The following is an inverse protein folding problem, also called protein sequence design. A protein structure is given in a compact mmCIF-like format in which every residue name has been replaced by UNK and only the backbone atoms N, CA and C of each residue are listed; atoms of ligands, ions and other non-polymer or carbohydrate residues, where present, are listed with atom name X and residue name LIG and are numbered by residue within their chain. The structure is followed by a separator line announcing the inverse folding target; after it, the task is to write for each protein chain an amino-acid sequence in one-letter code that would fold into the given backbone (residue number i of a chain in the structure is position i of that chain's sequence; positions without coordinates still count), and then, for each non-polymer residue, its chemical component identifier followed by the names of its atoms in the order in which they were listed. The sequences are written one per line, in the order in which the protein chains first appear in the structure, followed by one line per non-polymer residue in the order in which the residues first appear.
data_IF_247412787113
#
_entry.id   IF_247412787113
#
_cell.length_a   1.000
_cell.length_b   1.000
_cell.length_c   1.000
_cell.angle_alpha   90.00
_cell.angle_beta   90.00
_cell.angle_gamma   90.00
#
_symmetry.space_group_name_H-M   'P 1'
#
loop_
_entity.id
_entity.type
_entity.pdbx_description
1 polymer ?
#
# COMPACT_ATOMS: atom_id res chain seq x y z
N UNK A 1 -9.41 4.04 21.49
CA UNK A 1 -9.42 4.52 20.11
C UNK A 1 -9.19 3.54 19.52
N UNK A 2 -10.17 3.37 18.12
CA UNK A 2 -10.54 3.19 17.32
C UNK A 2 -9.27 3.06 16.05
N UNK A 3 -8.07 2.31 16.09
CA UNK A 3 -7.11 2.52 15.11
C UNK A 3 -7.30 1.08 14.34
N UNK A 4 -7.81 2.35 13.12
CA UNK A 4 -7.92 2.43 11.67
C UNK A 4 -6.77 1.49 11.21
N UNK A 5 -7.20 0.31 10.34
CA UNK A 5 -5.53 -0.50 10.02
C UNK A 5 -5.53 -0.11 8.13
N UNK A 6 -4.19 -0.74 7.96
CA UNK A 6 -3.58 -0.46 6.75
C UNK A 6 -3.12 -1.50 6.10
N UNK A 7 -3.79 -2.00 4.68
CA UNK A 7 -2.67 -3.28 3.97
C UNK A 7 -2.08 -2.34 3.19
N UNK A 8 -0.89 -2.36 3.33
CA UNK A 8 0.27 -1.93 2.42
C UNK A 8 0.53 -2.80 1.37
N UNK A 9 1.38 -2.29 0.11
CA UNK A 9 1.04 -3.31 -1.08
C UNK A 9 2.40 -2.18 -1.92
N UNK A 10 3.89 -2.92 -2.37
CA UNK A 10 4.45 -2.19 -2.87
C UNK A 10 4.81 -3.72 -3.59
N UNK A 11 4.78 -3.13 -5.03
CA UNK A 11 5.16 -4.14 -5.86
C UNK A 11 5.75 -4.19 -7.51
N UNK A 12 6.62 -4.54 -8.29
CA UNK A 12 6.65 -4.47 -9.38
C UNK A 12 6.12 -5.99 -10.16
N UNK A 13 5.70 -5.72 -11.41
CA UNK A 13 4.55 -6.30 -12.57
C UNK A 13 5.87 -6.71 -13.58
N UNK A 14 6.10 -7.83 -14.00
CA UNK A 14 6.53 -8.13 -15.63
C UNK A 14 5.79 -7.26 -16.58
N UNK A 15 6.54 -7.06 -17.62
CA UNK A 15 5.95 -5.83 -18.52
C UNK A 15 5.25 -6.73 -20.11
N UNK A 16 5.76 -8.13 -19.77
CA UNK A 16 4.88 -8.77 -21.01
C UNK A 16 3.32 -8.65 -20.40
N UNK A 17 3.26 -8.87 -18.56
CA UNK A 17 1.67 -8.92 -17.79
C UNK A 17 1.20 -7.72 -17.99
N UNK A 18 1.81 -6.61 -17.70
CA UNK A 18 1.14 -5.48 -18.26
C UNK A 18 -0.04 -4.86 -18.46
N UNK A 19 -0.69 -4.98 -19.30
CA UNK A 19 -1.68 -4.83 -20.02
C UNK A 19 -3.08 -5.82 -19.21
N UNK A 20 -2.86 -6.89 -18.67
CA UNK A 20 -3.32 -7.61 -18.45
C UNK A 20 -3.69 -7.77 -16.38
N UNK A 21 -2.52 -7.33 -15.96
CA UNK A 21 -2.18 -6.66 -14.25
C UNK A 21 -3.06 -5.60 -14.47
N UNK A 22 -2.70 -4.26 -15.47
CA UNK A 22 -4.03 -3.41 -15.39
C UNK A 22 -5.56 -3.59 -15.77
N UNK A 23 -5.87 -4.28 -16.23
CA UNK A 23 -7.32 -4.53 -16.29
C UNK A 23 -7.86 -5.40 -15.18
N UNK A 24 -7.25 -6.65 -14.42
CA UNK A 24 -7.41 -7.60 -13.53
C UNK A 24 -7.74 -6.59 -12.56
N UNK A 25 -5.99 -5.54 -12.46
CA UNK A 25 -6.18 -4.42 -11.23
C UNK A 25 -7.72 -4.07 -10.42
N UNK A 26 -8.07 -3.32 -11.94
CA UNK A 26 -9.58 -2.23 -11.95
C UNK A 26 -10.66 -3.08 -11.83
N UNK A 27 -10.66 -4.19 -12.45
CA UNK A 27 -11.87 -4.61 -12.87
C UNK A 27 -12.31 -6.18 -11.45
N UNK A 28 -11.62 -6.63 -11.52
CA UNK A 28 -11.48 -7.54 -10.04
C UNK A 28 -10.93 -7.39 -8.91
N UNK A 29 -9.33 -7.21 -9.01
CA UNK A 29 -8.63 -7.52 -7.48
C UNK A 29 -9.30 -6.25 -6.58
N UNK A 30 -9.14 -4.97 -7.39
CA UNK A 30 -9.61 -4.04 -5.91
C UNK A 30 -10.93 -3.95 -5.56
N UNK A 31 -12.31 -4.32 -6.75
CA UNK A 31 -13.31 -4.23 -6.40
C UNK A 31 -13.50 -5.85 -5.02
N UNK A 32 -12.82 -6.61 -5.57
CA UNK A 32 -13.24 -7.89 -4.53
C UNK A 32 -12.27 -7.61 -3.47
N UNK A 33 -11.06 -6.87 -2.86
CA UNK A 33 -10.87 -6.10 -1.61
C UNK A 33 -11.84 -5.53 -1.28
N UNK A 34 -12.42 -4.61 -1.65
CA UNK A 34 -13.44 -3.62 -0.81
C UNK A 34 -14.75 -4.36 -0.97
N UNK A 35 -14.90 -5.59 -1.26
CA UNK A 35 -16.13 -5.88 -1.42
C UNK A 35 -16.33 -6.92 0.33
N UNK A 36 -15.16 -7.01 1.31
CA UNK A 36 -15.14 -6.93 2.44
C UNK A 36 -15.18 -6.60 3.40
N UNK A 37 -16.29 -7.07 4.21
CA UNK A 37 -16.45 -6.32 5.65
C UNK A 37 -15.67 -5.44 5.73
N UNK A 38 -15.59 -3.83 6.37
CA UNK A 38 -14.72 -3.56 6.97
C UNK A 38 -13.52 -3.11 5.99
N UNK A 39 -13.08 -3.41 4.76
CA UNK A 39 -12.76 -2.60 3.96
C UNK A 39 -13.38 -1.17 3.61
N UNK A 40 -12.76 0.18 3.75
CA UNK A 40 -13.30 1.46 3.52
C UNK A 40 -12.78 2.17 1.94
N UNK A 41 -11.47 2.22 2.10
CA UNK A 41 -10.77 2.42 0.69
C UNK A 41 -9.72 1.74 0.21
N UNK A 42 -9.92 1.73 -1.53
CA UNK A 42 -8.67 1.18 -2.06
C UNK A 42 -7.62 2.22 -2.62
N UNK A 43 -6.49 2.49 -2.77
CA UNK A 43 -5.43 3.72 -3.43
C UNK A 43 -4.81 2.87 -3.72
N UNK A 44 -4.38 3.21 -5.67
CA UNK A 44 -3.29 2.45 -5.82
C UNK A 44 -2.64 3.65 -7.25
N UNK A 45 -1.31 3.59 -6.68
CA UNK A 45 -0.42 4.65 -7.33
C UNK A 45 0.66 3.90 -8.08
N UNK A 46 1.58 4.51 -9.00
CA UNK A 46 2.18 4.19 -9.98
C UNK A 46 3.56 4.90 -9.57
N UNK A 47 4.73 4.48 -9.69
CA UNK A 47 6.01 5.31 -9.19
C UNK A 47 6.34 6.29 -10.11
N UNK A 48 6.73 8.05 -9.69
CA UNK A 48 7.47 8.79 -10.20
C UNK A 48 8.91 9.07 -10.00
N UNK A 49 9.46 8.06 -8.98
CA UNK A 49 10.65 8.01 -8.81
C UNK A 49 11.16 6.63 -8.65
N UNK A 50 12.82 6.08 -8.92
CA UNK A 50 12.86 4.67 -9.11
C UNK A 50 12.89 3.77 -7.62
N UNK A 51 12.46 2.51 -7.66
CA UNK A 51 12.11 1.65 -6.94
C UNK A 51 10.99 0.99 -7.01
N UNK A 52 10.08 0.31 -6.23
CA UNK A 52 8.94 -0.78 -7.14
C UNK A 52 7.76 0.55 -7.74
N UNK A 53 7.64 -0.65 -9.13
CA UNK A 53 6.81 0.53 -10.24
C UNK A 53 5.54 0.25 -9.02
N UNK A 54 4.37 -0.37 -8.41
CA UNK A 54 2.83 0.00 -8.06
C UNK A 54 3.33 0.28 -6.39
N UNK A 55 2.25 1.02 -6.11
CA UNK A 55 2.13 1.13 -4.44
C UNK A 55 0.47 1.12 -4.34
N UNK A 56 0.09 0.38 -3.47
CA UNK A 56 -1.28 0.46 -2.91
C UNK A 56 -1.55 0.11 -1.91
N UNK A 57 -2.56 0.98 -1.15
CA UNK A 57 -2.81 0.90 0.12
C UNK A 57 -4.23 0.63 -0.14
N UNK A 58 -4.69 -0.24 1.49
CA UNK A 58 -6.34 -0.31 1.46
C UNK A 58 -6.42 0.32 3.09
N UNK A 59 -7.10 1.03 3.31
CA UNK A 59 -7.82 1.71 4.60
C UNK A 59 -8.84 0.25 5.26
N UNK A 60 -8.70 -0.07 6.13
CA UNK A 60 -9.55 -1.17 7.33
C UNK A 60 -10.07 -0.54 8.23
N UNK A 61 -11.36 -0.97 9.06
CA UNK A 61 -11.56 -0.73 10.20
C UNK A 61 -10.61 -0.66 11.11
N UNK A 62 -9.98 -1.56 11.24
CA UNK A 62 -8.77 -2.25 12.09
C UNK A 62 -7.85 -3.64 11.67
N UNK A 63 -7.08 -3.40 11.65
CA UNK A 63 -5.74 -4.51 11.12
C UNK A 63 -6.40 -6.25 11.46
N UNK A 64 -7.79 -6.24 11.92
CA UNK A 64 -8.39 -7.82 12.67
C UNK A 64 -9.01 -8.12 11.03
N UNK A 65 -9.57 -7.07 10.01
CA UNK A 65 -10.27 -7.18 9.01
C UNK A 65 -9.81 -8.05 8.30
N UNK A 66 -8.17 -8.07 8.11
CA UNK A 66 -7.14 -8.67 7.65
C UNK A 66 -6.86 -10.57 7.80
N UNK A 67 -7.41 -10.85 8.65
CA UNK A 67 -7.98 -12.29 9.22
C UNK A 67 -9.51 -12.79 9.81
N UNK A 68 -9.96 -11.67 9.13
CA UNK A 68 -11.55 -12.04 8.72
C UNK A 68 -12.29 -13.30 7.67
N UNK A 69 -12.57 -14.10 8.63
CA UNK A 69 -13.08 -15.37 7.76
C UNK A 69 -13.36 -14.97 6.29
N UNK A 70 -14.02 -14.15 5.77
CA UNK A 70 -14.58 -13.57 4.55
C UNK A 70 -13.12 -13.04 4.02
N UNK A 71 -12.13 -12.19 4.18
CA UNK A 71 -10.96 -12.07 3.86
C UNK A 71 -9.87 -13.19 3.31
N UNK A 72 -10.14 -13.88 4.59
CA UNK A 72 -9.14 -15.40 4.14
C UNK A 72 -9.85 -16.16 2.95
N UNK A 73 -11.18 -16.28 2.57
CA UNK A 73 -11.85 -16.67 2.07
C UNK A 73 -11.31 -16.79 0.52
N UNK A 74 -11.38 -15.08 0.15
CA UNK A 74 -10.72 -14.91 -0.90
C UNK A 74 -9.73 -14.72 -1.06
N UNK A 75 -8.52 -15.03 -0.08
CA UNK A 75 -7.21 -15.39 -0.29
C UNK A 75 -6.91 -16.75 -0.83
N UNK A 76 -7.68 -17.82 -0.42
CA UNK A 76 -7.77 -19.09 -0.32
C UNK A 76 -8.18 -19.81 -1.68
N UNK A 77 -9.10 -18.54 -2.11
CA UNK A 77 -9.72 -19.04 -3.41
C UNK A 77 -10.21 -17.69 -4.48
N UNK A 78 -8.31 -18.20 -5.33
CA UNK A 78 -8.00 -17.44 -6.23
C UNK A 78 -9.08 -17.21 -7.52
N UNK A 79 -9.39 -16.61 -8.03
CA UNK A 79 -9.82 -16.44 -9.36
C UNK A 79 -8.56 -16.98 -10.66
N UNK A 80 -8.82 -17.56 -11.97
CA UNK A 80 -7.99 -18.03 -12.84
C UNK A 80 -7.69 -16.93 -13.54
N UNK A 81 -7.65 -15.54 -13.51
CA UNK A 81 -6.86 -14.42 -13.25
C UNK A 81 -6.08 -14.05 -12.40
N UNK A 82 -6.60 -13.79 -11.17
CA UNK A 82 -5.73 -13.78 -9.78
C UNK A 82 -4.90 -14.94 -9.81
N UNK A 83 -4.79 -15.91 -10.34
CA UNK A 83 -3.86 -16.91 -9.96
C UNK A 83 -2.54 -16.71 -11.08
N UNK A 84 -2.75 -16.46 -12.46
CA UNK A 84 -2.64 -15.86 -13.42
C UNK A 84 -1.41 -14.92 -13.40
N UNK A 85 -1.94 -13.83 -12.59
CA UNK A 85 -0.96 -12.44 -12.29
C UNK A 85 -0.41 -12.84 -11.26
N UNK A 86 -0.90 -13.63 -9.96
CA UNK A 86 -0.13 -13.83 -8.55
C UNK A 86 1.47 -14.70 -9.61
N UNK A 87 1.12 -16.03 -10.37
CA UNK A 87 2.24 -16.55 -10.61
C UNK A 87 2.95 -15.98 -11.87
N UNK A 88 3.01 -15.21 -12.69
CA UNK A 88 3.66 -14.44 -13.66
C UNK A 88 4.05 -13.13 -13.62
N UNK A 89 2.85 -12.35 -13.16
CA UNK A 89 2.99 -11.05 -13.53
C UNK A 89 3.87 -10.20 -12.08
N UNK A 90 3.47 -11.05 -10.80
CA UNK A 90 4.01 -9.74 -9.71
C UNK A 90 5.55 -10.59 -9.15
N UNK A 91 6.06 -9.35 -8.70
CA UNK A 91 7.49 -9.67 -8.35
C UNK A 91 7.98 -8.50 -7.40
N UNK A 92 9.15 -8.57 -6.12
CA UNK A 92 9.45 -7.49 -5.45
C UNK A 92 8.53 -7.16 -4.62
N UNK A 93 7.75 -7.97 -4.11
CA UNK A 93 5.81 -7.86 -2.97
C UNK A 93 6.51 -7.60 -1.98
N UNK A 94 6.23 -6.52 -1.47
CA UNK A 94 5.78 -6.16 -0.41
C UNK A 94 4.58 -5.71 0.37
N UNK A 95 4.24 -6.98 1.60
CA UNK A 95 2.85 -7.03 2.19
C UNK A 95 2.94 -6.55 3.34
N UNK A 96 2.08 -5.77 3.83
CA UNK A 96 2.28 -5.60 5.43
C UNK A 96 1.02 -5.30 6.27
N UNK A 97 0.58 -5.87 7.11
CA UNK A 97 -0.20 -5.17 7.86
C UNK A 97 -0.04 -4.01 8.74
N UNK A 98 -0.74 -2.78 8.72
CA UNK A 98 -0.38 -2.19 10.00
C UNK A 98 -1.50 -1.30 10.85
N UNK A 99 -1.49 -1.00 11.79
CA UNK A 99 -1.83 0.32 12.24
C UNK A 99 -1.63 1.33 11.84
N UNK A 100 -2.90 2.35 12.16
CA UNK A 100 -2.41 3.77 11.10
C UNK A 100 -2.64 4.55 12.40
N UNK A 101 -1.78 5.36 12.34
CA UNK A 101 -1.92 7.24 13.25
C UNK A 101 -2.03 8.09 12.37
N UNK A 102 -2.71 8.97 12.19
CA UNK A 102 -2.63 10.44 11.33
C UNK A 102 -2.31 11.11 11.78
N UNK A 103 -1.04 11.64 11.61
CA UNK A 103 -0.19 12.89 12.29
C UNK A 103 -1.00 14.61 11.51
N UNK A 104 -1.20 14.59 10.30
CA UNK A 104 -2.00 15.51 9.96
C UNK A 104 -3.10 15.31 8.78
N UNK A 105 -4.31 15.40 9.19
CA UNK A 105 -5.98 14.75 9.02
C UNK A 105 -5.67 16.44 7.75
N UNK A 106 -5.67 16.30 6.68
CA UNK A 106 -5.87 17.28 5.75
C UNK A 106 -6.53 16.20 3.99
N UNK A 107 -6.37 17.03 3.34
CA UNK A 107 -7.02 16.29 2.36
C UNK A 107 -6.33 15.04 1.66
N UNK A 108 -7.05 14.20 0.78
CA UNK A 108 -6.25 13.28 0.12
C UNK A 108 -5.70 14.07 -0.88
N UNK A 109 -4.49 13.68 -1.25
CA UNK A 109 -4.09 14.39 -2.73
C UNK A 109 -3.89 12.95 -3.72
N UNK A 110 -3.41 13.61 -4.65
CA UNK A 110 -3.19 13.23 -6.28
C UNK A 110 -1.80 12.69 -6.31
N UNK A 111 -0.92 12.84 -5.20
CA UNK A 111 0.32 12.46 -5.10
C UNK A 111 1.06 12.18 -3.82
N UNK A 112 1.51 10.94 -3.78
CA UNK A 112 1.97 10.84 -2.45
C UNK A 112 3.75 10.29 -2.36
N UNK A 113 4.10 10.69 -1.46
CA UNK A 113 5.48 9.74 -0.74
C UNK A 113 5.27 8.83 0.06
N UNK A 114 6.00 7.54 0.34
CA UNK A 114 6.38 6.99 1.23
C UNK A 114 7.82 6.01 1.04
N UNK A 115 8.26 6.44 2.75
CA UNK A 115 9.24 6.04 3.39
C UNK A 115 9.22 4.85 3.96
N UNK A 116 9.76 3.48 3.95
CA UNK A 116 9.54 2.76 5.14
C UNK A 116 11.09 2.42 5.96
N UNK A 117 11.06 1.92 6.78
CA UNK A 117 12.07 1.77 7.87
C UNK A 117 11.95 0.75 9.03
N UNK A 118 13.28 0.37 9.06
CA UNK A 118 13.31 -0.55 10.55
C UNK A 118 13.68 -0.09 11.69
N UNK A 119 13.37 -0.08 12.80
CA UNK A 119 13.90 0.34 14.28
C UNK A 119 13.83 1.48 14.45
N UNK A 120 14.59 2.56 14.98
CA UNK A 120 14.44 4.24 15.36
C UNK A 120 13.86 4.73 13.73
N UNK A 121 13.23 6.21 14.43
CA UNK A 121 12.53 6.49 13.53
C UNK A 121 13.25 7.54 12.83
N UNK A 122 13.79 7.83 11.32
CA UNK A 122 15.00 8.46 10.91
C UNK A 122 14.54 9.86 11.02
N UNK A 123 15.81 10.49 11.56
CA UNK A 123 15.91 12.28 12.31
C UNK A 123 15.36 12.98 10.65
N UNK A 124 15.40 12.28 10.11
CA UNK A 124 14.49 13.43 8.73
C UNK A 124 13.06 13.62 8.73
N UNK A 125 12.52 12.50 9.40
CA UNK A 125 10.64 12.69 9.73
C UNK A 125 10.58 13.99 10.95
N UNK A 126 11.31 14.45 11.56
CA UNK A 126 11.08 15.54 12.44
C UNK A 126 9.62 16.46 11.78
N UNK A 127 9.19 16.77 13.11
CA UNK A 127 7.97 17.90 12.93
C UNK A 127 8.47 18.91 12.15
N UNK A 128 9.75 19.46 11.89
CA UNK A 128 10.25 20.76 11.28
C UNK A 128 10.56 20.32 9.91
N UNK A 129 10.91 19.20 9.82
CA UNK A 129 10.92 19.06 8.17
C UNK A 129 9.32 18.86 7.48
N UNK A 130 8.86 18.12 8.40
CA UNK A 130 7.54 17.79 7.82
C UNK A 130 6.72 18.95 7.38
N UNK A 131 6.75 19.90 8.46
CA UNK A 131 5.81 21.25 8.41
C UNK A 131 6.84 21.83 7.07
N UNK A 132 8.10 22.22 6.61
CA UNK A 132 8.89 22.82 5.53
C UNK A 132 8.42 22.05 4.49
N UNK A 133 8.65 20.77 4.83
CA UNK A 133 7.37 20.18 3.02
C UNK A 133 6.09 20.46 2.67
N UNK A 134 5.35 20.73 3.97
CA UNK A 134 3.70 20.93 3.63
C UNK A 134 2.90 19.77 3.20
N UNK A 135 3.19 19.09 3.30
CA UNK A 135 2.43 17.83 2.66
C UNK A 135 0.42 18.20 3.91
N UNK A 136 -0.26 17.79 2.50
CA UNK A 136 -1.79 17.90 3.08
C UNK A 136 -2.18 16.82 3.98
N UNK A 137 -1.60 16.08 3.92
CA UNK A 137 -1.83 14.63 4.63
C UNK A 137 -1.01 14.28 5.15
N UNK A 138 -0.19 13.36 6.53
CA UNK A 138 0.30 12.47 6.79
C UNK A 138 -0.34 11.74 8.05
N UNK A 139 0.24 10.21 7.44
CA UNK A 139 -0.04 9.19 8.15
C UNK A 139 1.56 8.87 8.50
N UNK A 140 1.61 7.93 9.65
CA UNK A 140 2.83 6.89 10.54
C UNK A 140 1.89 5.23 10.24
N UNK A 141 2.57 4.69 9.91
CA UNK A 141 1.82 3.39 10.04
C UNK A 141 3.12 2.51 10.49
N UNK A 142 2.36 1.40 11.45
CA UNK A 142 3.44 0.85 12.17
C UNK A 142 3.10 -1.03 11.96
N UNK A 143 3.59 -1.82 11.48
CA UNK A 143 3.34 -3.05 11.37
C UNK A 143 2.70 -3.75 12.54
N UNK A 144 1.97 -4.51 12.65
CA UNK A 144 0.69 -5.78 13.63
C UNK A 144 1.32 -6.80 13.10
N UNK A 145 1.69 -7.55 14.45
CA UNK A 145 1.98 -8.94 14.05
C UNK A 145 1.05 -10.04 13.26
N UNK A 146 1.38 -10.62 12.55
CA UNK A 146 0.19 -11.36 11.63
C UNK A 146 0.78 -13.19 11.86
N UNK A 147 -0.64 -13.93 11.66
CA UNK A 147 -0.16 -15.06 11.66
C UNK A 147 0.90 -15.18 10.60
N UNK A 148 1.80 -16.45 10.73
CA UNK A 148 2.71 -16.37 9.71
C UNK A 148 2.25 -17.65 8.79
N UNK A 149 0.78 -18.20 8.91
CA UNK A 149 0.66 -18.78 7.59
C UNK A 149 0.65 -18.40 6.28
N UNK A 150 1.16 -19.22 5.09
CA UNK A 150 0.88 -18.32 3.94
C UNK A 150 -0.20 -18.84 3.51
N UNK A 151 -0.98 -17.84 2.79
CA UNK A 151 -2.50 -18.18 2.02
C UNK A 151 -2.02 -18.52 0.92
N UNK A 152 -3.18 -19.41 -0.22
CA UNK A 152 -2.96 -19.89 -1.38
C UNK A 152 -2.75 -18.44 -2.09
N UNK A 153 -2.99 -17.25 -2.46
CA UNK A 153 -2.04 -16.45 -2.90
C UNK A 153 -0.86 -16.12 -2.71
N UNK A 154 -0.27 -15.97 -1.64
CA UNK A 154 1.20 -16.26 -1.40
C UNK A 154 1.49 -17.15 -2.10
N UNK A 155 1.26 -18.32 -1.44
CA UNK A 155 2.18 -19.80 -2.41
C UNK A 155 1.96 -19.65 -4.04
N UNK A 156 1.35 -18.65 -4.22
CA UNK A 156 1.12 -18.92 -5.66
C UNK A 156 2.72 -17.98 -6.41
N UNK A 157 3.28 -17.10 -5.66
CA UNK A 157 3.88 -15.83 -6.02
C UNK A 157 5.16 -16.88 -5.91
N UNK A 158 6.06 -18.11 -4.90
CA UNK A 158 6.79 -18.77 -4.89
C UNK A 158 7.77 -18.23 -4.18
N UNK A 159 7.72 -16.71 -3.72
CA UNK A 159 8.76 -16.31 -3.02
C UNK A 159 8.00 -15.72 -1.46
N UNK A 160 8.63 -15.57 -0.79
CA UNK A 160 8.25 -15.09 0.51
C UNK A 160 7.94 -13.32 -0.10
N UNK A 161 6.89 -12.75 0.65
CA UNK A 161 6.79 -11.63 0.54
C UNK A 161 7.75 -10.34 1.82
N UNK A 162 8.24 -9.20 0.94
CA UNK A 162 9.00 -8.74 2.14
C UNK A 162 8.24 -8.14 3.38
N UNK A 163 8.29 -7.56 3.92
CA UNK A 163 7.59 -7.26 5.60
C UNK A 163 8.32 -5.67 5.82
N UNK A 164 7.73 -4.37 6.60
CA UNK A 164 8.19 -3.21 6.83
C UNK A 164 7.99 -3.38 8.32
N UNK A 165 8.65 -2.51 9.12
CA UNK A 165 8.29 -2.47 10.39
C UNK A 165 7.42 -0.90 10.38
N UNK A 166 8.12 0.01 10.10
CA UNK A 166 7.17 1.25 9.63
C UNK A 166 7.23 1.74 8.29
N UNK A 167 6.22 2.62 8.27
CA UNK A 167 6.04 3.31 7.20
C UNK A 167 5.59 5.09 7.35
N UNK A 168 5.97 6.12 6.83
CA UNK A 168 5.05 7.05 7.04
C UNK A 168 4.35 7.77 5.05
N UNK A 169 3.40 8.07 5.16
CA UNK A 169 2.57 8.21 3.72
C UNK A 169 2.97 9.76 4.19
N UNK A 170 2.76 10.74 3.43
CA UNK A 170 2.97 12.01 2.98
C UNK A 170 1.90 12.29 1.69
N UNK A 171 1.07 12.71 1.93
CA UNK A 171 -0.02 13.34 0.54
C UNK A 171 0.20 14.87 0.18
N UNK A 172 0.49 15.03 -1.37
CA UNK A 172 0.27 15.93 -1.44
C UNK A 172 -0.61 16.39 -3.02
N UNK A 173 -0.80 17.31 -3.30
CA UNK A 173 -1.51 17.82 -4.58
C UNK A 173 -1.24 18.25 -5.87
N UNK A 174 0.13 18.75 -5.82
CA UNK A 174 0.84 18.24 -7.14
C UNK A 174 2.36 17.33 -6.87
N UNK A 175 2.51 16.80 -8.38
CA UNK A 175 3.73 16.35 -8.52
C UNK A 175 4.84 16.74 -7.74
N UNK A 176 5.26 18.07 -8.54
CA UNK A 176 5.98 18.89 -8.47
C UNK A 176 6.94 18.38 -6.67
N UNK A 177 5.36 18.85 -5.86
CA UNK A 177 5.89 18.58 -4.39
C UNK A 177 6.08 17.73 -3.94
N UNK A 178 5.56 16.05 -4.25
CA UNK A 178 6.03 14.93 -4.20
C UNK A 178 7.40 14.48 -4.28
N UNK A 179 7.77 15.28 -5.53
CA UNK A 179 9.25 14.70 -5.94
C UNK A 179 10.15 15.43 -4.93
N UNK A 180 10.27 16.49 -4.70
CA UNK A 180 10.81 17.34 -3.80
C UNK A 180 10.75 16.89 -2.43
N UNK A 181 9.50 16.63 -1.87
CA UNK A 181 9.80 15.48 -0.57
C UNK A 181 10.44 14.49 -0.55
N UNK A 182 10.27 13.34 -1.79
CA UNK A 182 10.73 12.02 -1.93
C UNK A 182 12.46 12.25 -1.74
N UNK A 183 12.77 13.24 -2.42
CA UNK A 183 14.28 13.71 -2.56
C UNK A 183 15.01 14.31 -0.94
N UNK A 184 13.95 14.98 -0.40
CA UNK A 184 14.60 15.67 0.90
C UNK A 184 14.40 14.63 2.27
N UNK A 185 13.55 13.55 2.12
CA UNK A 185 13.50 12.66 2.92
C UNK A 185 14.06 11.29 2.63
N UNK A 186 14.40 10.74 1.26
CA UNK A 186 14.92 9.59 0.61
C UNK A 186 14.16 8.34 0.89
N UNK A 187 12.73 9.32 0.59
CA UNK A 187 11.04 8.35 0.05
C UNK A 187 11.72 8.27 -1.47
N UNK A 188 10.36 7.49 -1.96
CA UNK A 188 9.46 7.37 -3.01
C UNK A 188 8.54 8.30 -3.55
N UNK A 189 7.89 8.53 -4.47
CA UNK A 189 7.38 9.61 -5.36
C UNK A 189 6.33 8.83 -6.11
N UNK A 190 4.57 9.23 -5.77
CA UNK A 190 3.99 8.29 -6.53
C UNK A 190 3.00 9.51 -6.99
N UNK A 191 2.34 8.85 -7.92
CA UNK A 191 1.14 9.21 -8.67
C UNK A 191 0.08 8.28 -8.71
N UNK A 192 -1.48 8.49 -8.14
CA UNK A 192 -2.72 8.29 -8.27
C UNK A 192 -3.04 7.65 -9.55
N UNK A 193 -3.32 6.27 -9.54
CA UNK A 193 -4.22 6.20 -10.57
C UNK A 193 -5.66 5.70 -10.44
N UNK A 194 -5.71 5.00 -9.33
CA UNK A 194 -7.11 4.50 -8.99
C UNK A 194 -7.50 5.13 -7.67
N UNK A 195 -8.37 5.19 -7.21
CA UNK A 195 -9.43 5.49 -5.99
C UNK A 195 -10.34 4.45 -6.19
N UNK A 196 -10.86 3.58 -4.69
CA UNK A 196 -12.17 3.05 -4.57
C UNK A 196 -12.39 3.36 -3.16
N UNK A 197 -13.94 3.35 -3.35
CA UNK A 197 -14.35 3.16 -1.74
C UNK A 197 -15.42 2.83 -2.10
N UNK A 198 -15.91 2.19 -0.07
CA UNK A 198 -17.10 1.58 -0.12
C UNK A 198 -18.34 2.96 0.46
#
# INVERSE_FOLDING_TARGET
MNTRGILAVWNDCAIEYMAEYEVWYQTEHLPQRLSVPGFYCGRRFEALTPGPQFFTYYEVKDPAVLTSQEYLEILENPTPATRKIMEYAFSNMNRTVCSREVVIDGASGGCAVTLAWHGETPEVLNPKTLAMLGPERVETWTATSQNNELSAEEKLRGIDDQKISNAILLEFLREEQALNAAANIGGQAWRLLATLTN
#
